data_IF_243718958049
#
_entry.id   IF_243718958049
#
_cell.length_a   1.000
_cell.length_b   1.000
_cell.length_c   1.000
_cell.angle_alpha   90.00
_cell.angle_beta   90.00
_cell.angle_gamma   90.00
#
_symmetry.space_group_name_H-M   'P 1'
#
loop_
_entity.id
_entity.type
_entity.pdbx_description
1 polymer ?
#
# COMPACT_ATOMS: atom_id res chain seq x y z
N UNK A 1 -32.02 63.89 -9.37
CA UNK A 1 -31.49 62.39 -9.97
C UNK A 1 -30.95 62.20 -9.10
N UNK A 2 -31.47 60.76 -8.35
CA UNK A 2 -30.65 59.99 -7.35
C UNK A 2 -30.28 58.44 -7.74
N UNK A 3 -29.10 58.73 -8.05
CA UNK A 3 -28.40 57.14 -8.24
C UNK A 3 -28.72 56.16 -7.37
N UNK A 4 -29.04 55.40 -7.32
CA UNK A 4 -28.98 54.07 -6.33
C UNK A 4 -27.61 52.99 -6.75
N UNK A 5 -26.82 53.23 -6.45
CA UNK A 5 -25.97 52.11 -6.77
C UNK A 5 -26.68 50.43 -6.04
N UNK A 6 -26.85 49.57 -7.24
CA UNK A 6 -27.32 48.53 -7.13
C UNK A 6 -25.78 47.57 -6.61
N UNK A 7 -25.73 47.04 -5.71
CA UNK A 7 -24.28 46.16 -5.07
C UNK A 7 -25.03 44.90 -5.60
N UNK A 8 -24.04 44.87 -6.38
CA UNK A 8 -24.44 43.27 -7.22
C UNK A 8 -22.94 41.91 -6.35
N UNK A 9 -23.93 41.16 -5.54
CA UNK A 9 -22.89 40.89 -4.56
C UNK A 9 -23.19 39.47 -5.50
N UNK A 10 -21.70 38.93 -6.12
CA UNK A 10 -21.00 37.61 -6.81
C UNK A 10 -20.92 36.43 -6.02
N UNK A 11 -22.17 35.80 -5.71
CA UNK A 11 -22.02 34.27 -4.77
C UNK A 11 -20.72 33.25 -5.57
N UNK A 12 -19.87 33.13 -5.10
CA UNK A 12 -19.05 32.35 -5.36
C UNK A 12 -19.24 30.66 -4.94
N UNK A 13 -20.32 30.19 -6.30
CA UNK A 13 -20.21 28.55 -6.30
C UNK A 13 -19.28 27.72 -6.21
N UNK A 14 -18.76 27.56 -4.81
CA UNK A 14 -17.69 26.33 -4.93
C UNK A 14 -18.32 25.26 -4.91
N UNK A 15 -17.73 24.64 -6.40
CA UNK A 15 -18.13 23.48 -6.99
C UNK A 15 -17.40 22.74 -6.46
N UNK A 16 -17.56 21.29 -5.36
CA UNK A 16 -16.85 20.67 -4.74
C UNK A 16 -16.42 19.67 -5.95
N UNK A 17 -15.14 19.60 -6.53
CA UNK A 17 -15.05 18.60 -7.50
C UNK A 17 -15.22 16.97 -6.72
N UNK A 18 -16.03 16.52 -6.91
CA UNK A 18 -16.18 15.26 -6.38
C UNK A 18 -15.90 14.43 -7.59
N UNK A 19 -14.43 14.25 -6.99
CA UNK A 19 -13.74 12.86 -7.68
C UNK A 19 -14.56 11.75 -7.70
N UNK A 20 -15.38 11.13 -8.80
CA UNK A 20 -15.38 10.02 -8.86
C UNK A 20 -14.76 8.97 -8.27
N UNK A 21 -15.49 8.22 -7.81
CA UNK A 21 -14.90 6.44 -6.80
C UNK A 21 -15.38 5.49 -7.46
N UNK A 22 -14.42 4.76 -8.15
CA UNK A 22 -14.15 3.50 -9.14
C UNK A 22 -14.30 2.67 -7.59
N UNK A 23 -14.68 1.48 -7.68
CA UNK A 23 -14.30 0.02 -6.80
C UNK A 23 -13.34 -0.57 -7.50
N UNK A 24 -12.39 -1.25 -6.97
CA UNK A 24 -11.55 -2.40 -7.71
C UNK A 24 -11.77 -3.69 -6.50
N UNK A 25 -11.82 -4.60 -7.00
CA UNK A 25 -12.64 -6.32 -6.50
C UNK A 25 -12.09 -7.23 -7.55
N UNK A 26 -11.78 -8.50 -6.42
CA UNK A 26 -11.22 -9.31 -7.48
C UNK A 26 -10.04 -9.54 -7.68
N UNK A 27 -10.18 -10.26 -9.18
CA UNK A 27 -8.96 -10.12 -10.25
C UNK A 27 -8.81 -9.38 -11.35
N UNK A 28 -7.65 -8.68 -11.33
CA UNK A 28 -6.99 -8.30 -12.57
C UNK A 28 -6.58 -9.13 -13.82
N UNK A 29 -7.04 -9.31 -14.32
CA UNK A 29 -6.78 -10.68 -15.85
C UNK A 29 -6.20 -9.92 -16.89
N UNK A 30 -6.29 -8.64 -16.82
CA UNK A 30 -5.92 -7.81 -18.58
C UNK A 30 -5.25 -6.67 -17.78
N UNK A 31 -4.24 -5.90 -18.50
CA UNK A 31 -3.51 -4.73 -18.10
C UNK A 31 -4.86 -3.42 -17.72
N UNK A 32 -4.74 -3.10 -16.87
CA UNK A 32 -5.82 -1.86 -16.51
C UNK A 32 -4.70 -0.81 -15.92
N UNK A 33 -5.40 0.68 -16.08
CA UNK A 33 -4.83 2.00 -15.77
C UNK A 33 -6.01 2.31 -14.64
N UNK A 34 -5.27 3.09 -13.76
CA UNK A 34 -6.33 3.94 -12.57
C UNK A 34 -5.46 5.00 -12.97
N UNK A 35 -6.78 6.00 -13.38
CA UNK A 35 -6.03 7.48 -13.70
C UNK A 35 -6.26 8.32 -12.22
N UNK A 36 -5.66 9.79 -12.77
CA UNK A 36 -5.79 10.66 -11.04
C UNK A 36 -6.97 11.36 -10.92
N UNK A 37 -8.05 11.34 -11.80
CA UNK A 37 -8.93 12.04 -12.35
C UNK A 37 -10.10 11.76 -11.52
N UNK A 38 -10.11 10.38 -10.90
CA UNK A 38 -10.93 10.22 -9.75
C UNK A 38 -9.65 9.23 -8.59
N UNK A 39 -10.90 8.54 -8.03
CA UNK A 39 -10.57 7.79 -6.63
C UNK A 39 -10.60 6.40 -6.56
N UNK A 40 -9.75 5.72 -5.93
CA UNK A 40 -10.23 4.70 -6.34
C UNK A 40 -10.63 3.14 -4.71
N UNK A 41 -11.52 2.42 -4.86
CA UNK A 41 -11.77 1.91 -3.56
C UNK A 41 -11.17 0.33 -3.65
N UNK A 42 -10.33 -0.40 -3.43
CA UNK A 42 -9.99 -1.42 -2.67
C UNK A 42 -11.15 -2.30 -1.90
N UNK A 43 -11.99 -3.22 -2.45
CA UNK A 43 -12.35 -3.82 -1.78
C UNK A 43 -12.39 -5.87 -1.61
N UNK A 44 -12.29 -6.40 -0.76
CA UNK A 44 -11.35 -7.33 -0.85
C UNK A 44 -9.66 -7.10 -1.30
N UNK A 45 -9.75 -8.89 -1.35
CA UNK A 45 -8.50 -9.04 -1.61
C UNK A 45 -8.26 -8.64 -3.50
N UNK A 46 -7.54 -7.96 -4.05
CA UNK A 46 -7.34 -6.71 -5.39
C UNK A 46 -6.25 -8.38 -5.91
N UNK A 47 -6.70 -8.88 -6.81
CA UNK A 47 -5.02 -9.63 -7.53
C UNK A 47 -4.87 -9.05 -8.95
N UNK A 48 -3.35 -8.75 -8.85
CA UNK A 48 -2.79 -8.59 -10.53
C UNK A 48 -2.53 -9.87 -10.41
N UNK A 49 -3.00 -10.94 -11.75
CA UNK A 49 -3.14 -12.04 -11.90
C UNK A 49 -1.63 -12.19 -13.14
N UNK A 50 -0.98 -13.60 -13.33
CA UNK A 50 0.11 -13.50 -14.26
C UNK A 50 -0.43 -13.56 -15.64
N UNK A 51 0.88 -11.77 -15.74
CA UNK A 51 0.56 -11.37 -17.10
C UNK A 51 -0.34 -10.34 -17.55
N UNK A 52 -1.05 -9.75 -16.35
CA UNK A 52 -1.97 -8.36 -16.00
C UNK A 52 -0.92 -7.51 -15.63
N UNK A 53 -0.76 -6.18 -16.37
CA UNK A 53 -0.14 -5.00 -15.63
C UNK A 53 -1.03 -4.23 -15.04
N UNK A 54 -1.12 -3.67 -13.76
CA UNK A 54 -1.92 -2.60 -12.97
C UNK A 54 -1.09 -1.44 -13.70
N UNK A 55 -1.44 -0.28 -13.83
CA UNK A 55 -0.74 0.61 -14.14
C UNK A 55 -1.41 1.82 -13.02
N UNK A 56 -0.96 2.64 -12.39
CA UNK A 56 -1.49 3.81 -11.77
C UNK A 56 -1.02 4.99 -11.98
N UNK A 57 -1.33 6.27 -12.07
CA UNK A 57 -0.92 7.04 -12.95
C UNK A 57 -0.65 8.32 -11.61
N UNK A 58 0.31 9.08 -11.81
CA UNK A 58 0.68 10.01 -10.63
C UNK A 58 -0.30 11.03 -9.94
N UNK A 59 -0.15 10.92 -8.48
CA UNK A 59 -1.28 11.87 -8.19
C UNK A 59 -2.82 10.58 -7.60
N UNK A 60 -2.92 9.68 -8.07
CA UNK A 60 -3.93 8.95 -7.98
C UNK A 60 -4.22 8.48 -6.50
N UNK A 61 -5.42 8.39 -5.78
CA UNK A 61 -5.87 8.51 -4.39
C UNK A 61 -6.62 6.56 -4.13
N UNK A 62 -6.43 5.46 -4.09
CA UNK A 62 -6.85 4.70 -3.34
C UNK A 62 -6.84 4.29 -2.16
N UNK A 63 -8.40 3.90 -1.85
CA UNK A 63 -8.72 3.85 -0.85
C UNK A 63 -8.13 2.13 -0.49
N UNK A 64 -8.89 1.57 1.04
CA UNK A 64 -8.26 0.31 1.42
C UNK A 64 -10.08 0.07 2.27
N UNK A 65 -10.80 -0.33 1.88
CA UNK A 65 -12.10 -0.82 2.90
C UNK A 65 -11.71 -2.05 3.59
N UNK A 66 -12.56 -1.15 5.06
CA UNK A 66 -11.76 -1.91 6.66
C UNK A 66 -12.49 -3.31 6.27
N UNK A 67 -14.14 -2.89 5.80
CA UNK A 67 -14.52 -4.37 6.44
C UNK A 67 -14.49 -5.41 5.33
N UNK A 68 -13.74 -4.99 4.52
CA UNK A 68 -13.49 -6.37 3.65
C UNK A 68 -11.79 -6.42 3.33
N UNK A 69 -11.38 -5.96 4.88
CA UNK A 69 -9.70 -6.34 4.95
C UNK A 69 -9.30 -6.04 3.28
N UNK A 70 -9.54 -4.59 2.53
CA UNK A 70 -9.33 -4.65 1.25
C UNK A 70 -7.53 -4.70 1.44
N UNK A 71 -7.09 -5.39 0.02
CA UNK A 71 -5.80 -5.50 -0.39
C UNK A 71 -5.48 -5.38 -1.48
N UNK A 72 -4.36 -5.42 -1.62
CA UNK A 72 -3.40 -5.72 -3.26
C UNK A 72 -2.74 -6.17 -2.85
N UNK A 73 -2.70 -7.28 -4.19
CA UNK A 73 -1.54 -8.28 -4.21
C UNK A 73 -1.31 -8.58 -5.58
N UNK A 74 -0.42 -8.33 -6.21
CA UNK A 74 0.66 -8.72 -7.09
C UNK A 74 0.85 -10.32 -7.16
N UNK A 75 0.90 -11.10 -7.72
CA UNK A 75 1.25 -12.16 -8.34
C UNK A 75 2.70 -12.66 -9.20
N UNK A 76 2.98 -13.72 -8.86
CA UNK A 76 3.94 -14.02 -9.17
C UNK A 76 3.87 -14.22 -11.08
N UNK A 77 4.65 -13.11 -11.44
CA UNK A 77 4.38 -13.06 -13.12
C UNK A 77 3.26 -11.89 -13.58
N UNK A 78 2.76 -11.49 -12.35
CA UNK A 78 1.89 -10.09 -12.91
C UNK A 78 2.62 -8.57 -12.39
N UNK A 79 2.13 -7.57 -12.87
CA UNK A 79 3.06 -6.47 -12.63
C UNK A 79 2.42 -5.06 -11.71
N UNK A 80 2.97 -4.43 -11.08
CA UNK A 80 2.31 -2.89 -10.59
C UNK A 80 3.62 -2.35 -11.29
N UNK A 81 2.96 -1.15 -11.48
CA UNK A 81 3.30 0.06 -12.64
C UNK A 81 2.97 1.03 -11.45
N UNK A 82 3.32 1.85 -10.28
CA UNK A 82 2.65 2.83 -10.04
C UNK A 82 4.35 4.14 -9.65
N UNK A 83 4.21 4.55 -10.27
CA UNK A 83 5.56 5.21 -10.64
C UNK A 83 5.14 6.94 -10.57
N UNK A 84 4.55 7.16 -9.29
CA UNK A 84 4.44 8.74 -9.06
C UNK A 84 5.46 9.74 -9.29
N UNK A 85 5.47 10.65 -8.48
CA UNK A 85 6.33 11.82 -8.42
C UNK A 85 6.63 12.40 -7.03
N UNK A 86 7.48 13.26 -6.42
CA UNK A 86 7.42 14.38 -5.77
C UNK A 86 6.52 15.33 -5.09
N UNK A 87 6.09 15.87 -6.51
CA UNK A 87 5.20 16.34 -6.66
C UNK A 87 3.70 16.11 -6.46
N UNK A 88 3.43 14.69 -7.16
CA UNK A 88 2.03 13.49 -7.21
C UNK A 88 2.75 12.52 -7.03
N UNK A 89 2.70 12.57 -5.38
CA UNK A 89 3.00 10.76 -5.04
C UNK A 89 1.79 10.07 -5.22
N UNK A 90 1.60 8.97 -5.15
CA UNK A 90 0.57 8.20 -5.39
C UNK A 90 -0.14 7.29 -3.80
N UNK A 91 -1.02 7.71 -3.51
CA UNK A 91 -1.87 7.64 -2.08
C UNK A 91 -2.47 5.90 -2.07
N UNK A 92 -1.99 4.96 -1.50
CA UNK A 92 -2.44 4.10 -0.66
C UNK A 92 -3.00 4.42 0.69
N UNK A 93 -4.72 4.60 1.10
CA UNK A 93 -4.93 5.01 2.61
C UNK A 93 -5.93 4.26 3.32
N UNK A 94 -6.43 4.06 4.22
CA UNK A 94 -7.71 4.24 4.86
C UNK A 94 -8.42 4.62 4.09
N UNK A 95 -10.09 3.71 4.22
CA UNK A 95 -11.24 4.11 3.45
C UNK A 95 -11.77 5.76 4.61
N UNK A 96 -11.39 5.70 5.96
CA UNK A 96 -11.99 6.67 6.72
C UNK A 96 -11.10 8.18 6.74
N UNK A 97 -10.12 7.94 5.60
CA UNK A 97 -9.95 9.56 4.80
C UNK A 97 -10.49 10.47 3.92
N UNK A 98 -11.93 9.38 3.67
CA UNK A 98 -12.57 9.66 2.24
C UNK A 98 -13.31 11.20 3.21
N UNK A 99 -13.84 11.89 2.26
CA UNK A 99 -14.30 13.18 2.90
C UNK A 99 -15.68 12.62 2.88
N UNK A 100 -15.95 13.43 4.88
CA UNK A 100 -17.48 12.83 4.52
C UNK A 100 -17.56 11.60 5.95
N UNK A 101 -16.21 10.79 5.44
CA UNK A 101 -15.87 9.80 6.92
C UNK A 101 -16.45 10.32 8.08
N UNK A 102 -17.14 8.93 8.68
CA UNK A 102 -17.93 8.97 10.05
C UNK A 102 -16.65 8.71 11.19
N UNK A 103 -15.40 7.94 10.82
CA UNK A 103 -14.39 7.36 11.63
C UNK A 103 -13.53 7.93 11.34
N UNK A 104 -12.52 8.36 12.15
CA UNK A 104 -10.79 8.59 12.21
C UNK A 104 -10.09 7.31 11.49
N UNK A 105 -9.26 7.51 10.59
CA UNK A 105 -8.52 6.45 10.29
C UNK A 105 -7.87 6.21 11.41
N UNK A 106 -7.35 4.62 11.83
CA UNK A 106 -6.57 4.17 12.81
C UNK A 106 -5.42 3.24 12.25
N UNK A 107 -4.40 2.95 12.99
CA UNK A 107 -3.99 1.46 12.28
C UNK A 107 -4.26 0.29 11.94
N UNK A 108 -4.01 -0.66 10.86
CA UNK A 108 -5.04 -1.46 10.63
C UNK A 108 -6.16 -1.18 9.95
N UNK A 109 -6.30 0.16 9.62
CA UNK A 109 -7.86 -0.06 9.23
C UNK A 109 -8.02 -0.77 7.36
N UNK A 110 -6.65 -1.16 6.95
CA UNK A 110 -6.78 -2.08 5.67
C UNK A 110 -5.58 -2.65 5.66
N UNK A 111 -5.43 -3.85 4.81
CA UNK A 111 -4.30 -4.71 4.29
C UNK A 111 -2.88 -4.28 4.31
N UNK A 112 -2.99 -3.62 2.97
CA UNK A 112 -1.64 -3.53 2.70
C UNK A 112 -1.83 -3.68 0.93
N UNK A 113 -0.42 -3.64 0.67
CA UNK A 113 0.52 -4.19 -0.53
C UNK A 113 1.03 -5.25 -0.37
N UNK A 114 1.13 -6.50 -0.79
CA UNK A 114 1.40 -7.38 -1.34
C UNK A 114 2.20 -8.11 -2.70
N UNK A 115 3.84 -7.56 -2.57
CA UNK A 115 4.01 -7.99 -3.97
C UNK A 115 4.94 -9.77 -4.07
N UNK A 116 4.42 -10.31 -4.65
CA UNK A 116 4.55 -11.55 -4.99
C UNK A 116 6.01 -11.59 -6.46
N UNK A 117 6.93 -12.25 -6.30
CA UNK A 117 7.88 -12.52 -7.28
C UNK A 117 8.39 -14.04 -7.21
N UNK A 118 9.34 -14.35 -8.13
CA UNK A 118 9.55 -15.31 -8.62
C UNK A 118 11.27 -15.67 -8.22
N UNK A 119 11.64 -14.76 -7.22
CA UNK A 119 13.41 -14.61 -6.63
C UNK A 119 13.54 -15.53 -5.48
N UNK A 120 14.66 -16.10 -5.25
CA UNK A 120 14.57 -17.15 -4.32
C UNK A 120 14.27 -16.78 -3.58
N UNK A 121 14.20 -17.39 -2.54
CA UNK A 121 14.28 -18.02 -0.86
C UNK A 121 14.32 -19.14 0.04
N UNK A 122 14.99 -19.00 1.04
CA UNK A 122 15.61 -19.38 1.36
C UNK A 122 14.41 -20.91 2.73
N UNK A 123 13.72 -21.37 1.80
CA UNK A 123 12.57 -22.37 2.38
C UNK A 123 12.88 -24.03 1.28
N UNK A 124 12.77 -24.63 1.82
CA UNK A 124 12.35 -26.21 1.47
C UNK A 124 11.87 -26.21 0.05
N UNK A 125 12.41 -26.29 -1.17
CA UNK A 125 11.37 -26.10 -2.20
C UNK A 125 11.71 -24.84 -2.81
N UNK A 126 12.02 -24.00 -2.43
CA UNK A 126 12.16 -22.57 -2.90
C UNK A 126 10.91 -21.72 -3.11
N UNK A 127 9.54 -22.16 -2.62
CA UNK A 127 8.36 -21.66 -2.95
C UNK A 127 7.73 -22.14 -1.29
N UNK A 128 6.63 -20.37 -0.39
CA UNK A 128 6.11 -20.83 0.15
C UNK A 128 4.92 -19.96 -0.17
N UNK A 129 3.97 -20.46 0.81
CA UNK A 129 2.66 -19.36 0.93
C UNK A 129 2.88 -18.41 1.77
N UNK A 130 2.58 -16.91 1.87
CA UNK A 130 2.48 -15.47 2.00
C UNK A 130 1.85 -15.80 3.06
N UNK A 131 1.89 -15.14 4.31
CA UNK A 131 1.06 -15.03 5.06
C UNK A 131 -0.08 -13.90 4.72
N UNK A 132 -1.27 -14.22 6.01
CA UNK A 132 -2.83 -13.29 5.54
C UNK A 132 -3.26 -14.08 4.40
N UNK A 133 -3.54 -13.85 3.10
CA UNK A 133 -4.24 -14.10 2.20
C UNK A 133 -3.77 -15.75 1.56
N UNK A 134 -2.45 -16.51 2.20
CA UNK A 134 -1.82 -17.46 1.78
C UNK A 134 -1.79 -17.74 0.06
N UNK A 135 -1.05 -16.65 -0.47
CA UNK A 135 -0.52 -16.50 -2.02
C UNK A 135 0.78 -17.84 -2.10
N UNK A 136 0.76 -18.43 -2.82
CA UNK A 136 2.20 -18.90 -3.16
C UNK A 136 3.00 -17.89 -4.10
N UNK A 137 4.14 -17.71 -3.43
CA UNK A 137 5.38 -17.05 -3.89
C UNK A 137 6.65 -17.60 -4.36
N UNK A 138 8.04 -17.18 -4.53
CA UNK A 138 8.93 -17.81 -4.45
C UNK A 138 9.53 -18.69 -5.82
N UNK A 139 10.59 -18.72 -6.24
CA UNK A 139 10.71 -19.62 -7.51
C UNK A 139 12.74 -19.39 -7.34
N UNK A 140 13.30 -19.21 -8.86
CA UNK A 140 14.69 -19.69 -8.88
C UNK A 140 15.28 -18.08 -9.77
N UNK A 141 14.25 -17.43 -10.33
CA UNK A 141 14.12 -16.00 -11.03
C UNK A 141 15.16 -14.66 -9.80
N UNK A 142 16.39 -14.54 -9.46
CA UNK A 142 16.89 -13.94 -9.03
C UNK A 142 16.73 -12.20 -9.64
N UNK A 143 16.55 -12.28 -11.05
CA UNK A 143 16.20 -10.72 -11.52
C UNK A 143 14.43 -10.64 -11.85
N UNK A 144 13.69 -11.60 -11.25
CA UNK A 144 12.46 -11.26 -11.66
C UNK A 144 11.90 -9.44 -11.67
N UNK A 145 10.75 -9.31 -12.33
CA UNK A 145 10.38 -7.63 -12.06
C UNK A 145 8.89 -7.81 -11.95
N UNK A 146 8.99 -7.93 -10.55
CA UNK A 146 7.03 -7.10 -10.51
C UNK A 146 6.43 -5.80 -10.60
N UNK A 147 7.64 -4.84 -11.45
CA UNK A 147 7.25 -3.80 -11.62
C UNK A 147 7.82 -2.65 -11.11
N UNK A 148 7.43 -1.36 -10.65
CA UNK A 148 7.74 -0.19 -10.18
C UNK A 148 6.98 0.40 -8.93
N UNK A 149 7.61 0.50 -7.73
CA UNK A 149 6.86 1.53 -6.82
C UNK A 149 7.90 2.69 -6.55
N UNK A 150 7.38 3.67 -7.12
CA UNK A 150 8.25 4.93 -7.02
C UNK A 150 7.17 6.34 -6.50
N UNK A 151 7.72 6.75 -5.31
CA UNK A 151 6.81 8.37 -5.11
C UNK A 151 5.58 7.42 -4.31
N UNK A 152 5.05 6.73 -3.85
CA UNK A 152 4.36 5.91 -2.88
C UNK A 152 4.35 5.83 -2.09
N UNK A 153 2.84 6.75 -1.06
CA UNK A 153 2.34 6.45 0.51
C UNK A 153 1.61 5.03 0.46
N UNK A 154 1.87 4.69 2.07
CA UNK A 154 0.92 3.62 2.28
C UNK A 154 0.96 4.02 3.52
N UNK A 155 -0.99 4.58 3.51
CA UNK A 155 -0.71 4.86 5.04
C UNK A 155 -2.17 4.28 5.62
N UNK A 156 -1.65 3.71 6.80
CA UNK A 156 -2.95 2.72 7.84
C UNK A 156 -3.17 1.78 7.43
N UNK A 157 -2.33 0.84 6.96
CA UNK A 157 -2.03 -0.77 6.53
C UNK A 157 -1.92 -1.48 7.59
N UNK A 158 -1.64 -2.29 7.49
CA UNK A 158 -1.32 -3.57 8.66
C UNK A 158 -2.52 -4.13 9.55
N UNK A 159 -3.29 -4.84 8.93
CA UNK A 159 -4.46 -5.49 9.71
C UNK A 159 -4.03 -6.75 9.32
N UNK A 160 -4.92 -7.23 11.04
CA UNK A 160 -5.08 -8.83 11.63
C UNK A 160 -5.99 -8.85 10.25
N UNK A 161 -5.79 -9.98 9.52
CA UNK A 161 -6.06 -11.17 8.71
C UNK A 161 -6.93 -12.12 9.36
N UNK A 162 -6.44 -12.74 10.23
CA UNK A 162 -6.68 -13.80 11.14
C UNK A 162 -5.98 -13.91 12.51
N UNK A 163 -6.50 -14.58 13.70
CA UNK A 163 -5.92 -14.39 14.68
C UNK A 163 -4.82 -14.97 14.64
N UNK A 164 -3.33 -14.27 14.85
CA UNK A 164 -1.92 -14.36 14.70
C UNK A 164 -1.59 -15.03 13.15
N UNK A 165 -2.13 -14.16 12.35
CA UNK A 165 -1.85 -13.74 10.81
C UNK A 165 -2.24 -12.64 10.09
N UNK A 166 -1.28 -11.66 9.78
CA UNK A 166 -1.93 -10.35 9.84
C UNK A 166 -1.42 -10.16 8.34
N UNK A 167 -1.50 -8.81 7.74
CA UNK A 167 -1.06 -8.46 6.40
C UNK A 167 -0.61 -7.24 6.78
N UNK A 168 0.46 -6.91 6.24
CA UNK A 168 1.91 -5.97 6.92
C UNK A 168 1.71 -4.88 6.10
N UNK A 169 1.94 -3.79 5.87
CA UNK A 169 2.15 -2.20 5.06
C UNK A 169 2.79 -2.33 3.72
N UNK A 170 3.95 -3.15 3.45
CA UNK A 170 4.75 -3.30 2.36
C UNK A 170 4.97 -4.43 2.45
N UNK A 171 4.50 -6.02 2.31
CA UNK A 171 4.22 -7.50 2.04
C UNK A 171 5.37 -7.53 0.84
N UNK A 172 6.89 -8.05 0.66
CA UNK A 172 7.72 -8.23 -0.45
C UNK A 172 8.13 -9.82 -0.40
N UNK A 173 7.27 -10.84 -0.73
CA UNK A 173 7.59 -12.09 -1.23
C UNK A 173 8.43 -12.55 -2.25
N UNK A 174 9.96 -13.13 -2.22
CA UNK A 174 10.80 -13.38 -3.39
C UNK A 174 10.63 -12.70 -4.35
N UNK A 175 10.42 -11.14 -3.74
CA UNK A 175 10.34 -9.97 -4.97
C UNK A 175 11.99 -9.99 -5.86
N UNK A 176 12.17 -10.20 -7.08
CA UNK A 176 13.14 -9.61 -7.85
C UNK A 176 14.33 -8.96 -8.06
N UNK A 177 15.30 -8.85 -8.21
CA UNK A 177 16.48 -7.67 -8.26
C UNK A 177 15.75 -6.56 -9.20
N UNK A 178 15.22 -7.02 -10.53
CA UNK A 178 14.83 -5.91 -11.42
C UNK A 178 13.50 -5.13 -11.11
N UNK A 179 13.09 -5.47 -10.37
CA UNK A 179 11.60 -4.32 -9.35
C UNK A 179 12.37 -3.71 -9.15
N UNK A 180 11.55 -2.69 -9.06
CA UNK A 180 12.10 -0.90 -8.94
C UNK A 180 11.66 -1.02 -7.22
N UNK A 181 11.77 -0.59 -6.20
CA UNK A 181 11.54 0.26 -5.15
C UNK A 181 11.84 1.47 -4.62
N UNK A 182 12.05 2.50 -4.88
CA UNK A 182 12.40 3.65 -4.71
C UNK A 182 10.89 4.98 -3.70
N UNK A 183 12.07 5.84 -2.53
CA UNK A 183 10.63 6.62 -2.19
C UNK A 183 9.38 5.93 -1.76
N UNK A 184 9.56 5.11 -0.92
CA UNK A 184 8.30 5.03 -0.45
C UNK A 184 7.99 4.95 0.79
N UNK A 185 7.09 5.32 1.36
CA UNK A 185 6.50 5.69 2.81
C UNK A 185 5.68 4.93 3.36
N UNK A 186 5.53 4.28 4.57
CA UNK A 186 4.81 3.65 5.19
C UNK A 186 4.46 4.18 6.69
N UNK A 187 3.05 4.52 6.84
CA UNK A 187 2.74 5.34 8.01
C UNK A 187 1.49 4.64 8.78
N UNK A 188 1.94 4.53 9.63
CA UNK A 188 0.57 3.86 11.31
C UNK A 188 0.20 2.84 10.25
N UNK A 189 1.24 1.78 10.03
CA UNK A 189 0.94 0.26 9.93
C UNK A 189 0.40 -0.46 11.20
N UNK A 190 -0.66 -1.35 11.44
CA UNK A 190 -1.10 -1.48 12.03
C UNK A 190 -0.20 -3.10 12.88
N UNK A 191 0.78 -2.96 11.49
CA UNK A 191 1.62 -4.63 11.78
C UNK A 191 3.05 -4.32 11.31
N UNK A 192 3.82 -4.51 10.62
CA UNK A 192 5.13 -4.00 10.27
C UNK A 192 4.85 -3.34 8.97
N UNK A 193 5.83 -2.26 8.91
CA UNK A 193 5.97 -1.22 7.89
C UNK A 193 5.97 -1.71 6.34
N UNK A 194 7.60 -2.51 6.73
CA UNK A 194 7.81 -3.22 5.22
C UNK A 194 8.78 -4.55 5.81
N UNK A 195 8.19 -5.56 5.31
CA UNK A 195 8.66 -7.17 5.17
C UNK A 195 9.07 -7.61 4.09
N UNK A 196 9.97 -8.55 4.42
CA UNK A 196 10.65 -8.96 3.07
C UNK A 196 11.01 -10.79 3.18
N UNK A 197 9.78 -11.38 2.56
CA UNK A 197 9.92 -12.60 2.50
C UNK A 197 10.75 -13.14 1.46
N UNK A 198 12.56 -13.15 1.71
CA UNK A 198 13.24 -13.77 0.81
C UNK A 198 13.40 -12.94 -0.23
N UNK A 199 14.09 -12.77 -1.19
CA UNK A 199 14.31 -12.64 -2.35
C UNK A 199 15.43 -11.61 -2.70
N UNK A 200 15.37 -10.91 -3.45
CA UNK A 200 17.08 -10.08 -4.00
C UNK A 200 16.36 -8.57 -4.63
N UNK A 201 15.40 -8.51 -4.84
CA UNK A 201 14.78 -6.96 -4.45
C UNK A 201 15.89 -5.82 -3.79
N UNK A 202 16.80 -4.84 -4.75
CA UNK A 202 17.40 -3.72 -4.08
C UNK A 202 15.88 -2.68 -3.71
N UNK A 203 16.12 -2.03 -2.77
CA UNK A 203 15.17 -0.76 -2.09
C UNK A 203 16.29 0.56 -1.46
N UNK A 204 15.80 1.63 -2.10
CA UNK A 204 16.12 2.45 -1.13
C UNK A 204 15.15 3.94 -1.30
N UNK A 205 15.47 4.59 -0.30
CA UNK A 205 14.65 5.95 0.48
C UNK A 205 13.46 5.62 0.85
N UNK A 206 13.34 4.59 1.73
CA UNK A 206 12.20 4.11 2.42
C UNK A 206 11.61 4.68 4.06
N UNK A 207 10.68 5.15 4.50
CA UNK A 207 10.39 5.32 5.71
C UNK A 207 9.70 4.66 6.20
N UNK A 208 9.45 4.29 7.05
CA UNK A 208 8.85 3.71 8.26
C UNK A 208 8.24 4.60 9.25
N UNK A 209 7.28 5.04 9.31
CA UNK A 209 6.44 6.46 10.20
C UNK A 209 5.70 5.74 11.19
N UNK A 210 6.28 5.87 12.21
CA UNK A 210 5.65 5.37 12.76
C UNK A 210 4.39 3.84 13.16
N UNK A 211 5.37 2.90 12.86
CA UNK A 211 4.45 1.73 12.64
C UNK A 211 4.12 0.69 14.45
N UNK A 212 3.27 0.02 14.16
CA UNK A 212 2.65 -0.61 15.27
C UNK A 212 4.22 -1.49 15.42
N UNK A 213 4.23 -2.64 14.79
CA UNK A 213 5.42 -3.64 14.82
C UNK A 213 6.37 -3.18 14.06
N UNK A 214 7.22 -4.08 13.88
CA UNK A 214 8.19 -3.98 13.40
C UNK A 214 8.41 -2.91 12.29
N UNK A 215 9.65 -1.82 12.03
CA UNK A 215 9.64 -1.05 11.12
C UNK A 215 10.03 -1.76 10.06
N UNK A 216 10.98 -2.85 9.93
CA UNK A 216 11.86 -3.42 8.73
C UNK A 216 11.77 -4.59 9.34
N UNK A 217 11.24 -6.05 9.16
CA UNK A 217 11.27 -7.24 9.13
C UNK A 217 12.11 -7.88 8.03
N UNK A 218 12.47 -8.98 7.79
CA UNK A 218 13.31 -9.86 6.77
C UNK A 218 13.22 -10.52 7.18
N UNK A 219 12.45 -12.06 6.71
CA UNK A 219 12.55 -13.14 6.82
C UNK A 219 12.80 -14.52 5.25
N UNK A 220 13.00 -15.50 5.63
CA UNK A 220 13.45 -16.38 4.52
C UNK A 220 14.70 -16.15 3.91
N UNK A 221 15.21 -15.45 4.58
CA UNK A 221 16.99 -15.06 4.04
C UNK A 221 17.05 -14.30 2.69
N UNK A 222 16.12 -12.64 2.86
CA UNK A 222 16.13 -11.87 1.95
C UNK A 222 17.05 -11.54 1.91
N UNK A 223 18.41 -11.35 0.63
CA UNK A 223 19.32 -10.86 0.00
C UNK A 223 19.75 -9.86 -0.83
N UNK A 224 18.66 -8.96 -0.59
CA UNK A 224 19.04 -7.99 -1.65
C UNK A 224 19.80 -6.56 -1.03
N UNK A 225 19.88 -5.73 -1.46
CA UNK A 225 20.35 -4.01 -0.60
C UNK A 225 18.98 -3.64 -0.11
N UNK A 226 19.08 -2.51 1.18
CA UNK A 226 18.75 -1.42 1.17
C UNK A 226 19.41 -0.48 1.38
N UNK A 227 19.04 0.68 1.30
CA UNK A 227 19.77 2.33 1.22
C UNK A 227 19.09 3.01 1.80
N UNK A 228 19.49 3.91 2.07
CA UNK A 228 18.68 5.21 3.09
C UNK A 228 17.35 4.76 3.73
N UNK A 229 17.21 4.52 4.63
CA UNK A 229 16.28 3.80 5.57
C UNK A 229 16.16 4.68 6.72
N UNK A 230 14.71 5.49 6.85
CA UNK A 230 14.52 6.13 7.87
C UNK A 230 13.37 5.29 9.20
N UNK A 231 13.31 5.52 10.34
CA UNK A 231 12.19 4.90 10.91
C UNK A 231 11.87 6.05 12.05
N UNK A 232 10.48 6.55 12.18
CA UNK A 232 10.14 7.70 12.75
C UNK A 232 9.10 7.02 13.96
N UNK A 233 9.67 6.16 15.02
CA UNK A 233 8.54 5.59 15.55
C UNK A 233 7.15 6.43 16.60
N UNK A 234 6.21 5.77 17.15
CA UNK A 234 5.05 6.84 17.89
C UNK A 234 6.19 6.95 19.36
N UNK A 235 5.60 7.48 19.95
CA UNK A 235 6.06 7.81 21.13
C UNK A 235 6.07 6.98 22.21
N UNK A 236 6.53 6.09 22.95
CA UNK A 236 6.64 4.82 23.98
C UNK A 236 5.05 4.73 24.93
N UNK A 237 4.93 6.17 25.19
CA UNK A 237 3.87 5.89 25.43
C UNK A 237 2.58 5.71 25.51
N UNK A 238 2.33 5.93 23.92
CA UNK A 238 1.35 5.93 22.63
C UNK A 238 1.79 4.28 22.37
N UNK A 239 2.77 3.23 22.39
CA UNK A 239 2.66 2.38 21.95
C UNK A 239 2.41 1.58 23.62
N UNK A 240 2.32 1.86 25.01
CA UNK A 240 2.07 1.29 26.23
C UNK A 240 0.40 1.23 26.02
N UNK A 241 -0.23 2.57 25.39
CA UNK A 241 -1.57 2.66 25.86
C UNK A 241 -2.01 1.83 25.00
N UNK A 242 -2.06 1.70 23.92
CA UNK A 242 -1.94 0.21 22.69
C UNK A 242 -1.37 -1.19 23.08
N UNK A 243 -0.67 -0.93 23.73
CA UNK A 243 -0.50 -3.10 24.05
C UNK A 243 -1.22 -2.99 25.47
N UNK A 244 -1.91 -2.13 26.36
CA UNK A 244 -2.79 -2.57 27.20
C UNK A 244 -3.91 -2.68 27.35
N UNK A 245 -4.20 -1.92 25.64
CA UNK A 245 -5.86 -1.80 25.64
C UNK A 245 -6.31 -2.54 24.32
N UNK A 246 -5.36 -4.17 23.68
CA UNK A 246 -5.52 -5.05 23.37
C UNK A 246 -7.16 -5.43 22.45
N UNK A 247 -7.57 -4.72 22.15
CA UNK A 247 -8.94 -4.47 21.27
C UNK A 247 -8.72 -4.03 20.02
N UNK A 248 -8.67 -5.03 19.25
CA UNK A 248 -10.18 -5.69 18.60
C UNK A 248 -9.39 -6.87 18.08
#
# INVERSE_FOLDING_TARGET
MKFFLRTVVLAAILVSNISAQEALSGNITTNQTLTSDKTYLLKGIVRVMPGATLTIQPGTIIYGENTSQGSLIVKPGGKIMAEGTADKPIVFTSEFKKPGATKTPNYGDWGGIILLGNAPINVAGGKALIEGPGDEYGGTVADDNSGVLKYVRIEYPGIAYSLNNEINGLTLGGVGSKTKLEYIQVSYSGDDSFEFFGGTVNAKYLIAYRGWDDDFDTDFGYSGKLQFLITMEADQQIRQELLQHGTM
#
